data_IF_504607619254
#
_entry.id   IF_504607619254
#
_cell.length_a   1.000
_cell.length_b   1.000
_cell.length_c   1.000
_cell.angle_alpha   90.00
_cell.angle_beta   90.00
_cell.angle_gamma   90.00
#
_symmetry.space_group_name_H-M   'P 1'
#
loop_
_entity.id
_entity.type
_entity.pdbx_description
1 polymer ?
#
# COMPACT_ATOMS: atom_id res chain seq x y z
N UNK A 1 3.98 -3.14 10.96
CA UNK A 1 2.74 -3.62 11.35
C UNK A 1 1.19 -3.46 10.80
N UNK A 2 0.32 -4.01 11.07
CA UNK A 2 -0.96 -4.07 10.49
C UNK A 2 -1.31 -2.50 9.87
N UNK A 3 -1.79 -2.03 9.11
CA UNK A 3 -2.03 -0.74 8.69
C UNK A 3 -0.98 0.24 8.54
N UNK A 4 0.25 0.15 8.40
CA UNK A 4 0.99 0.51 7.91
C UNK A 4 1.33 1.08 6.39
N UNK A 5 1.58 2.11 6.12
CA UNK A 5 0.85 2.99 4.62
C UNK A 5 2.70 2.98 4.35
N UNK A 6 3.27 2.28 2.90
CA UNK A 6 3.99 3.04 2.68
C UNK A 6 3.47 3.32 1.22
N UNK A 7 4.53 4.45 0.68
CA UNK A 7 3.92 5.11 -0.18
C UNK A 7 5.61 5.05 -0.92
N UNK A 8 5.18 4.59 -2.29
CA UNK A 8 6.52 4.40 -3.25
C UNK A 8 6.18 4.21 -4.63
N UNK A 9 6.70 5.84 -4.86
CA UNK A 9 6.54 6.42 -6.23
C UNK A 9 4.64 6.68 -5.82
N UNK A 10 4.08 6.43 -6.99
CA UNK A 10 2.66 6.92 -7.57
C UNK A 10 1.73 5.70 -6.67
N UNK A 11 2.48 4.61 -5.67
CA UNK A 11 2.06 3.59 -5.80
C UNK A 11 1.65 3.90 -4.15
N UNK A 12 0.53 3.38 -3.54
CA UNK A 12 0.69 3.25 -2.13
C UNK A 12 0.02 1.93 -1.95
N UNK A 13 1.05 1.30 -0.64
CA UNK A 13 0.78 0.06 -0.22
C UNK A 13 0.14 -0.06 1.49
N UNK A 14 -0.75 -0.39 1.22
CA UNK A 14 -1.33 -0.53 2.88
C UNK A 14 -1.65 -2.27 3.22
N UNK A 15 -0.41 -2.76 4.20
CA UNK A 15 -0.42 -3.45 4.78
C UNK A 15 -1.77 -4.48 5.73
N UNK A 16 -2.38 -5.25 4.85
CA UNK A 16 -4.08 -5.32 5.69
C UNK A 16 -3.41 -7.09 6.47
N UNK A 17 -3.05 -7.86 6.07
CA UNK A 17 -2.61 -9.19 7.14
C UNK A 17 -1.30 -9.26 7.43
N UNK A 18 -0.78 -9.63 8.29
CA UNK A 18 0.67 -9.80 8.84
C UNK A 18 0.53 -11.40 9.29
N UNK A 19 1.50 -12.24 8.59
CA UNK A 19 1.35 -13.63 9.38
C UNK A 19 2.87 -13.88 9.95
N UNK A 20 3.14 -13.89 11.68
CA UNK A 20 4.75 -13.83 11.82
C UNK A 20 4.91 -12.21 11.36
N UNK A 21 6.70 -13.16 10.93
CA UNK A 21 7.21 -11.63 9.68
C UNK A 21 7.04 -11.91 8.71
N UNK A 22 5.91 -12.26 8.13
CA UNK A 22 5.61 -12.85 6.86
C UNK A 22 4.19 -11.74 6.53
N UNK A 23 4.44 -10.74 5.25
CA UNK A 23 3.05 -10.12 4.69
C UNK A 23 2.32 -10.98 4.25
N UNK A 24 1.45 -11.03 4.61
CA UNK A 24 0.13 -12.29 4.11
C UNK A 24 -0.89 -11.46 2.66
N UNK A 25 -1.84 -10.39 3.19
CA UNK A 25 -2.16 -9.77 2.15
C UNK A 25 -1.91 -8.07 1.93
N UNK A 26 -1.73 -7.61 0.79
CA UNK A 26 -1.83 -6.27 1.09
C UNK A 26 -2.45 -5.37 -0.36
N UNK A 27 -2.94 -4.18 0.43
CA UNK A 27 -3.92 -3.62 -0.57
C UNK A 27 -2.86 -2.89 -1.87
N UNK A 28 -2.28 -2.73 -2.90
CA UNK A 28 -2.30 -1.73 -3.76
C UNK A 28 -3.01 -0.68 -4.24
N UNK A 29 -2.99 0.60 -3.52
CA UNK A 29 -3.40 1.73 -4.62
C UNK A 29 -2.75 2.45 -5.42
N UNK A 30 -3.21 2.45 -6.68
CA UNK A 30 -2.34 3.39 -7.47
C UNK A 30 -2.95 4.63 -7.42
N UNK A 31 -2.28 6.06 -6.87
CA UNK A 31 -3.02 7.33 -7.17
C UNK A 31 -2.20 7.59 -8.36
N UNK A 32 -3.57 6.79 -9.17
CA UNK A 32 -3.68 8.21 -10.27
C UNK A 32 -3.24 9.35 -10.46
N UNK A 33 -1.83 9.89 -11.17
CA UNK A 33 -2.11 11.30 -10.96
C UNK A 33 -2.86 11.98 -11.16
N UNK A 34 -3.26 13.22 -10.19
CA UNK A 34 -4.49 13.76 -10.45
C UNK A 34 -4.58 13.93 -12.13
N UNK A 35 -5.10 13.71 -12.79
CA UNK A 35 -5.32 14.03 -14.40
C UNK A 35 -4.96 15.17 -14.18
N UNK A 36 -3.70 15.51 -14.81
CA UNK A 36 -3.92 17.16 -14.87
C UNK A 36 -4.37 17.70 -15.77
N UNK A 37 -5.73 18.52 -15.44
CA UNK A 37 -6.08 18.98 -16.18
C UNK A 37 -5.50 20.01 -16.89
#
# INVERSE_FOLDING_TARGET
KQGEHFKYQNLKFVITEMRGMKIEKVIVTKEKGVASS
#
